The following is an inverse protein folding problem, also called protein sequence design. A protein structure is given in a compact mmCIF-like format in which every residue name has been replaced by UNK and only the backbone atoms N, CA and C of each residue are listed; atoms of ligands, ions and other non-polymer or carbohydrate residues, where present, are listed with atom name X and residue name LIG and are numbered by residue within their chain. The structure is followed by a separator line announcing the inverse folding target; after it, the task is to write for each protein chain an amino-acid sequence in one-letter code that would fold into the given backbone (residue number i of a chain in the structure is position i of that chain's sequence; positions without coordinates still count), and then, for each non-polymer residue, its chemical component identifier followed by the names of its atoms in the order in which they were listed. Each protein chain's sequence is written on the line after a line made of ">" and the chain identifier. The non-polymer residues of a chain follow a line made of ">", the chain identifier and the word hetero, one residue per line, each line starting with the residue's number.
data_IF_105952032301
#
_entry.id   IF_105952032301
#
_cell.length_a   1.000
_cell.length_b   1.000
_cell.length_c   1.000
_cell.angle_alpha   90.00
_cell.angle_beta   90.00
_cell.angle_gamma   90.00
#
_symmetry.space_group_name_H-M   'P 1'
#
loop_
_entity.id
_entity.type
_entity.pdbx_description
1 polymer ?
#
# COMPACT_ATOMS: atom_id res chain seq x y z
N UNK A 1 8.40 4.41 18.72
CA UNK A 1 7.34 4.40 17.18
C UNK A 1 6.78 2.90 17.31
N UNK A 2 5.82 3.35 17.53
CA UNK A 2 4.50 2.45 17.22
C UNK A 2 4.24 2.26 15.13
N UNK A 3 4.37 0.80 15.10
CA UNK A 3 4.23 0.49 13.79
C UNK A 3 2.92 0.65 13.18
N UNK A 4 2.37 1.91 12.28
CA UNK A 4 0.65 1.78 12.05
C UNK A 4 0.50 0.71 11.15
N UNK A 5 -0.78 0.50 11.01
CA UNK A 5 -1.22 -0.27 9.74
C UNK A 5 -0.77 0.99 8.37
N UNK A 6 -0.63 1.96 8.40
CA UNK A 6 -0.26 2.94 7.06
C UNK A 6 1.51 2.43 6.93
N UNK A 7 1.63 2.53 8.17
CA UNK A 7 3.49 2.01 7.70
C UNK A 7 3.95 0.33 6.98
N UNK A 8 2.65 -0.48 7.21
CA UNK A 8 2.95 -1.82 6.58
C UNK A 8 2.35 -1.75 5.33
N UNK A 9 1.37 -0.70 5.25
CA UNK A 9 1.01 -0.56 3.66
C UNK A 9 1.75 0.02 2.73
N UNK A 10 2.60 0.84 3.16
CA UNK A 10 3.64 1.90 2.76
C UNK A 10 4.58 1.09 2.10
N UNK A 11 5.21 0.03 3.42
CA UNK A 11 6.14 -1.31 2.91
C UNK A 11 6.10 -2.04 1.82
N UNK A 12 4.51 -2.62 2.02
CA UNK A 12 4.20 -3.86 0.81
C UNK A 12 4.14 -3.25 -0.44
N UNK A 13 3.57 -1.67 -0.39
CA UNK A 13 3.87 -0.57 -1.66
C UNK A 13 5.10 -0.67 -2.25
N UNK A 14 6.08 -0.35 -1.42
CA UNK A 14 7.72 -0.26 -2.02
C UNK A 14 8.06 -1.70 -2.32
N UNK A 15 7.87 -2.32 -1.76
CA UNK A 15 8.09 -3.78 -2.25
C UNK A 15 7.51 -4.19 -3.14
N UNK A 16 6.47 -4.11 -3.70
CA UNK A 16 5.40 -4.29 -4.87
C UNK A 16 6.15 -3.59 -5.88
N UNK A 17 6.69 -2.00 -6.11
CA UNK A 17 7.21 -1.51 -6.86
C UNK A 17 8.99 -2.09 -7.21
N UNK A 18 9.28 -2.26 -6.09
CA UNK A 18 10.53 -2.43 -6.56
C UNK A 18 10.83 -3.37 -6.84
N UNK A 19 10.55 -4.61 -6.25
CA UNK A 19 11.02 -5.94 -6.75
C UNK A 19 10.35 -6.58 -8.05
N UNK A 20 8.91 -5.65 -8.37
CA UNK A 20 8.54 -6.02 -10.09
C UNK A 20 9.24 -5.01 -10.88
N UNK A 21 10.03 -4.04 -10.52
CA UNK A 21 10.76 -3.17 -11.52
C UNK A 21 12.14 -3.67 -11.72
N UNK A 22 12.67 -4.39 -10.74
CA UNK A 22 13.67 -5.17 -10.66
C UNK A 22 13.61 -6.28 -11.06
N UNK A 23 12.37 -7.03 -11.30
CA UNK A 23 12.06 -8.33 -11.91
C UNK A 23 11.79 -8.08 -13.68
N UNK A 24 11.04 -7.11 -13.97
CA UNK A 24 11.04 -6.28 -15.12
C UNK A 24 12.30 -5.61 -16.18
N UNK A 25 13.24 -5.22 -15.32
CA UNK A 25 14.05 -4.31 -15.96
C UNK A 25 15.57 -5.89 -16.51
N UNK A 26 15.60 -6.63 -15.51
CA UNK A 26 16.58 -7.63 -15.52
C UNK A 26 15.73 -8.29 -16.69
N UNK A 27 14.57 -8.80 -16.88
CA UNK A 27 13.99 -10.26 -17.89
C UNK A 27 13.80 -9.03 -19.67
N UNK A 28 13.83 -7.48 -19.31
CA UNK A 28 13.98 -6.69 -21.00
C UNK A 28 15.44 -6.56 -20.95
N UNK A 29 16.31 -6.81 -20.52
CA UNK A 29 17.30 -6.34 -20.71
C UNK A 29 17.86 -5.06 -20.35
N UNK A 30 16.97 -4.30 -19.56
CA UNK A 30 16.69 -2.54 -19.57
C UNK A 30 18.53 -1.99 -19.11
N UNK A 31 19.01 -1.25 -20.28
CA UNK A 31 20.24 -0.95 -20.32
C UNK A 31 20.72 0.48 -19.96
N UNK A 32 19.41 0.97 -20.74
CA UNK A 32 19.44 2.80 -20.84
C UNK A 32 19.12 3.47 -19.66
N UNK A 33 19.36 4.12 -19.31
CA UNK A 33 18.44 4.99 -18.34
C UNK A 33 17.21 5.49 -18.29
N UNK A 34 17.19 6.81 -19.70
CA UNK A 34 15.81 6.56 -19.69
C UNK A 34 14.54 5.36 -19.73
N UNK A 35 14.95 3.80 -20.47
CA UNK A 35 13.95 3.21 -20.19
C UNK A 35 13.94 2.83 -18.68
N UNK A 36 14.76 2.34 -17.57
CA UNK A 36 14.77 2.25 -16.61
C UNK A 36 13.97 3.00 -16.05
N UNK A 37 13.78 4.65 -16.22
CA UNK A 37 13.31 5.34 -15.53
C UNK A 37 11.34 5.38 -15.89
N UNK A 38 11.29 4.99 -17.70
CA UNK A 38 9.81 4.78 -17.81
C UNK A 38 9.49 3.36 -17.36
N UNK A 39 10.02 2.18 -16.96
CA UNK A 39 9.65 1.03 -16.47
C UNK A 39 9.25 1.60 -15.43
N UNK A 40 9.97 2.16 -14.45
CA UNK A 40 9.98 2.36 -12.85
C UNK A 40 8.64 2.87 -13.00
N UNK A 41 8.87 4.23 -13.47
CA UNK A 41 7.83 4.79 -13.75
C UNK A 41 6.10 4.21 -14.05
N UNK A 42 5.99 3.41 -15.33
CA UNK A 42 4.63 2.69 -15.30
C UNK A 42 4.63 1.84 -14.73
N UNK A 43 5.36 0.99 -13.83
CA UNK A 43 5.15 0.04 -13.04
C UNK A 43 4.74 0.48 -11.33
N UNK A 44 5.20 1.93 -11.17
CA UNK A 44 4.78 2.95 -10.38
C UNK A 44 3.75 3.14 -9.84
N UNK A 45 3.02 3.15 -11.07
CA UNK A 45 1.79 4.15 -11.79
C UNK A 45 0.52 2.89 -11.47
N UNK A 46 0.97 1.87 -12.00
CA UNK A 46 0.47 -0.01 -12.08
C UNK A 46 0.11 -0.10 -10.51
N UNK A 47 0.95 0.00 -10.12
CA UNK A 47 1.11 -0.44 -8.43
C UNK A 47 0.18 0.48 -7.58
N UNK A 48 0.12 2.13 -8.12
CA UNK A 48 -0.74 2.92 -7.36
C UNK A 48 -1.91 2.89 -7.75
N UNK A 49 -2.45 2.46 -8.76
CA UNK A 49 -3.68 2.06 -8.75
C UNK A 49 -4.06 0.87 -8.34
N UNK A 50 -3.65 -0.19 -8.44
CA UNK A 50 -3.98 -1.22 -7.52
C UNK A 50 -4.46 -1.09 -6.18
N UNK A 51 -3.45 -0.16 -5.82
CA UNK A 51 -3.50 -0.42 -4.43
C UNK A 51 -4.69 0.80 -4.02
N UNK A 52 -4.41 2.20 -4.46
CA UNK A 52 -5.57 2.66 -4.20
C UNK A 52 -7.42 1.82 -4.15
N UNK A 53 -7.39 0.75 -5.89
CA UNK A 53 -8.72 0.43 -5.52
C UNK A 53 -8.09 -0.96 -4.43
N UNK A 54 -7.32 -1.95 -4.54
CA UNK A 54 -7.67 -3.03 -4.10
C UNK A 54 -7.40 -3.02 -2.31
N UNK A 55 -6.57 -2.69 -1.98
CA UNK A 55 -5.91 -2.04 -0.88
C UNK A 55 -6.76 -0.95 0.17
N UNK A 56 -6.23 0.24 -0.12
CA UNK A 56 -7.46 1.14 0.47
C UNK A 56 -8.99 1.05 1.02
N UNK A 57 -9.71 0.85 -0.42
CA UNK A 57 -11.11 0.33 -0.05
C UNK A 57 -11.34 -1.02 0.82
N UNK A 58 -10.53 -1.56 0.88
CA UNK A 58 -10.75 -2.94 1.56
C UNK A 58 -10.26 -2.12 3.03
N UNK A 59 -9.20 -1.23 3.21
CA UNK A 59 -8.94 -1.31 4.85
C UNK A 59 -9.78 -0.01 5.36
N UNK A 60 -10.11 0.75 4.42
CA UNK A 60 -11.43 1.37 4.93
C UNK A 60 -12.83 0.52 5.37
N UNK A 61 -13.13 0.00 4.90
CA UNK A 61 -14.18 -1.43 5.42
C UNK A 61 -14.18 -2.30 6.42
N UNK A 62 -12.79 -2.37 7.26
CA UNK A 62 -13.18 -3.71 8.07
C UNK A 62 -13.84 -3.11 9.05
N UNK A 63 -14.64 -4.45 9.48
CA UNK A 63 -15.77 -3.88 10.62
C UNK A 63 -15.20 -4.01 11.96
N UNK A 64 -14.05 -4.14 12.27
CA UNK A 64 -13.25 -4.71 13.65
C UNK A 64 -13.04 -3.10 14.17
N UNK A 65 -13.18 -2.25 13.43
CA UNK A 65 -13.67 -0.42 13.63
C UNK A 65 -14.52 0.26 13.64
N UNK A 66 -15.05 0.00 13.17
CA UNK A 66 -17.09 0.49 13.17
C UNK A 66 -17.23 0.83 14.63
N UNK A 67 -17.12 0.02 15.54
CA UNK A 67 -17.97 0.10 16.85
C UNK A 67 -16.73 0.25 18.01
N UNK A 68 -15.93 1.02 18.47
CA UNK A 68 -14.81 1.09 19.27
C UNK A 68 -15.26 2.63 19.92
N UNK A 69 -15.72 3.51 19.30
CA UNK A 69 -16.37 5.42 19.92
C UNK A 69 -17.86 4.70 20.89
N UNK A 70 -18.38 4.20 20.89
CA UNK A 70 -19.55 4.34 21.39
C UNK A 70 -19.67 3.78 23.08
N UNK A 71 -19.08 2.73 23.73
CA UNK A 71 -19.01 2.21 24.61
C UNK A 71 -18.16 2.46 25.63
N UNK A 72 -17.12 4.04 25.51
CA UNK A 72 -16.73 4.73 26.61
C UNK A 72 -17.63 5.93 27.51
N UNK A 73 -18.81 5.94 26.70
CA UNK A 73 -19.55 7.35 27.76
C UNK A 73 -21.20 6.77 28.14
N UNK A 74 -21.51 5.40 28.20
CA UNK A 74 -22.24 4.89 29.43
C UNK A 74 -22.18 4.22 30.43
N UNK A 75 -21.01 3.96 30.89
CA UNK A 75 -20.58 3.29 31.77
C UNK A 75 -20.27 3.64 33.02
N UNK A 76 -21.31 5.33 33.50
CA UNK A 76 -21.25 5.67 34.99
C UNK A 76 -22.99 5.77 35.46
N UNK A 77 -23.69 4.84 35.95
CA UNK A 77 -24.83 4.76 36.64
C UNK A 77 -24.69 3.32 37.01
N UNK A 78 -24.04 3.26 38.82
CA UNK A 78 -24.89 1.95 39.35
C UNK A 78 -23.73 1.96 40.52
#
# INVERSE_FOLDING_TARGET
>A
MELTKHDGILLVYNLGVTITTGYVVQQLDVTSRPELILSAFVIALVWTIYFKFAMVERIADHPRFAGEEDDAATGSSG
#
